data_IF_280809714726
#
_entry.id   IF_280809714726
#
_cell.length_a   1.000
_cell.length_b   1.000
_cell.length_c   1.000
_cell.angle_alpha   90.00
_cell.angle_beta   90.00
_cell.angle_gamma   90.00
#
_symmetry.space_group_name_H-M   'P 1'
#
loop_
_entity.id
_entity.type
_entity.pdbx_description
1 polymer ?
#
# COMPACT_ATOMS: atom_id res chain seq x y z
N UNK A 1 20.23 -8.46 25.78
CA UNK A 1 19.70 -8.70 24.59
C UNK A 1 20.20 -7.90 23.33
N UNK A 2 21.12 -7.23 23.08
CA UNK A 2 21.25 -5.86 22.40
C UNK A 2 22.52 -6.26 21.33
N UNK A 3 22.51 -6.89 20.40
CA UNK A 3 22.95 -7.13 19.56
C UNK A 3 22.38 -7.03 18.39
N UNK A 4 20.92 -7.04 18.02
CA UNK A 4 20.10 -6.66 17.14
C UNK A 4 20.14 -6.23 16.01
N UNK A 5 20.89 -6.55 14.91
CA UNK A 5 20.47 -6.01 13.36
C UNK A 5 19.37 -6.17 12.88
N UNK A 6 19.16 -4.74 12.05
CA UNK A 6 18.02 -4.73 11.00
C UNK A 6 18.13 -4.13 9.54
N UNK A 7 18.18 -5.16 8.78
CA UNK A 7 18.45 -4.96 7.29
C UNK A 7 17.11 -3.46 6.61
N UNK A 8 18.10 -3.16 5.96
CA UNK A 8 17.77 -1.53 5.19
C UNK A 8 17.52 -1.34 3.78
N UNK A 9 16.55 -1.66 3.36
CA UNK A 9 16.50 -1.22 1.73
C UNK A 9 16.25 -0.06 1.23
N UNK A 10 16.68 0.88 2.16
CA UNK A 10 15.79 1.89 1.25
C UNK A 10 15.94 2.66 -0.15
N UNK A 11 17.74 2.00 -0.56
CA UNK A 11 18.16 2.68 -1.88
C UNK A 11 17.62 1.56 -2.83
N UNK A 12 17.45 -0.01 -2.32
CA UNK A 12 16.34 -1.31 -3.43
C UNK A 12 14.75 -0.22 -3.46
N UNK A 13 14.41 0.25 -2.67
CA UNK A 13 13.43 0.89 -2.50
C UNK A 13 12.93 1.93 -3.32
N UNK A 14 13.52 2.96 -3.06
CA UNK A 14 14.34 4.43 -4.03
C UNK A 14 13.70 4.05 -5.34
N UNK A 15 14.76 3.11 -5.86
CA UNK A 15 14.87 2.34 -7.00
C UNK A 15 13.78 1.78 -7.57
N UNK A 16 12.88 0.94 -6.84
CA UNK A 16 11.84 0.72 -7.54
C UNK A 16 10.38 1.71 -7.74
N UNK A 17 10.50 2.95 -7.11
CA UNK A 17 9.77 3.95 -6.96
C UNK A 17 10.33 4.92 -8.04
N UNK A 18 11.10 4.69 -8.46
CA UNK A 18 11.75 5.73 -9.72
C UNK A 18 10.87 5.48 -11.50
N UNK A 19 10.84 6.50 -12.12
CA UNK A 19 9.78 6.71 -13.03
C UNK A 19 8.41 6.32 -13.14
N UNK A 20 7.75 7.19 -14.33
CA UNK A 20 6.09 7.39 -14.69
C UNK A 20 5.75 8.15 -13.46
N UNK A 21 4.53 7.74 -12.96
CA UNK A 21 3.51 8.00 -11.98
C UNK A 21 3.95 7.79 -10.39
N UNK A 22 4.92 6.53 -10.12
CA UNK A 22 5.26 5.74 -9.13
C UNK A 22 5.15 6.33 -7.92
N UNK A 23 5.78 7.56 -7.56
CA UNK A 23 5.88 8.43 -6.79
C UNK A 23 4.99 8.79 -6.43
N UNK A 24 4.05 9.43 -7.14
CA UNK A 24 2.69 10.65 -6.92
C UNK A 24 1.86 9.03 -6.69
N UNK A 25 1.61 8.26 -7.18
CA UNK A 25 0.97 6.75 -6.75
C UNK A 25 1.32 6.56 -5.30
N UNK A 26 2.50 6.29 -4.72
CA UNK A 26 2.82 6.22 -3.54
C UNK A 26 2.45 7.48 -2.82
N UNK A 27 2.88 8.67 -2.96
CA UNK A 27 2.17 9.92 -1.97
C UNK A 27 0.87 10.11 -1.88
N UNK A 28 -0.29 9.16 -3.08
CA UNK A 28 -1.72 9.64 -2.95
C UNK A 28 -1.88 8.34 -1.92
N UNK A 29 -1.48 7.13 -2.13
CA UNK A 29 -1.44 6.46 -0.95
C UNK A 29 -1.98 6.79 0.26
N UNK A 30 -0.48 7.46 0.75
CA UNK A 30 0.08 7.73 1.97
C UNK A 30 -1.25 8.96 2.74
N UNK A 31 -1.12 9.42 1.55
CA UNK A 31 -2.76 10.43 2.10
C UNK A 31 -3.92 9.81 2.25
N UNK A 32 -4.37 9.27 1.51
CA UNK A 32 -5.49 8.33 1.73
C UNK A 32 -5.43 7.14 3.15
N UNK A 33 -4.06 6.96 3.33
CA UNK A 33 -3.64 6.09 4.59
C UNK A 33 -4.48 7.14 5.60
N UNK A 34 -3.64 8.37 5.91
CA UNK A 34 -3.85 9.85 6.62
C UNK A 34 -5.28 10.09 6.87
N UNK A 35 -5.73 10.04 5.91
CA UNK A 35 -7.22 10.47 6.02
C UNK A 35 -8.48 9.79 6.28
N UNK A 36 -7.82 8.56 6.03
CA UNK A 36 -9.42 7.55 6.08
C UNK A 36 -8.73 6.35 6.52
N UNK A 37 -7.59 6.02 6.80
CA UNK A 37 -7.29 4.51 7.74
C UNK A 37 -6.60 4.53 8.77
N UNK A 38 -6.41 5.60 9.47
CA UNK A 38 -5.92 6.11 10.72
C UNK A 38 -7.20 5.60 11.24
N UNK A 39 -7.18 4.29 11.93
CA UNK A 39 -7.88 3.65 12.63
C UNK A 39 -7.34 3.06 14.01
N UNK A 40 -8.62 2.87 15.33
CA UNK A 40 -8.15 2.21 15.98
C UNK A 40 -7.18 0.49 15.91
N UNK A 41 -6.44 0.72 17.41
CA UNK A 41 -5.39 -0.39 16.62
C UNK A 41 -4.42 -0.53 15.44
N UNK A 42 -4.03 0.65 14.69
CA UNK A 42 -3.35 1.25 14.29
C UNK A 42 -2.85 0.25 12.88
N UNK A 43 -3.69 -0.66 12.53
CA UNK A 43 -3.50 -1.80 10.96
C UNK A 43 -2.25 -1.48 10.66
N UNK A 44 -2.17 -0.15 9.51
CA UNK A 44 -1.75 0.48 8.56
C UNK A 44 -0.67 1.76 8.98
N UNK A 45 0.73 1.52 8.70
CA UNK A 45 1.22 2.85 8.46
C UNK A 45 2.05 2.76 6.98
N UNK A 46 2.77 3.83 7.06
CA UNK A 46 3.60 4.13 5.28
C UNK A 46 4.08 3.20 4.81
N UNK A 47 4.60 2.63 5.74
CA UNK A 47 5.68 0.89 5.10
C UNK A 47 4.90 0.16 4.50
N UNK A 48 3.77 -0.20 5.11
CA UNK A 48 2.97 -1.12 3.99
C UNK A 48 2.51 -0.56 2.97
N UNK A 49 2.25 0.40 2.80
CA UNK A 49 1.45 1.52 1.68
C UNK A 49 3.08 1.25 0.38
N UNK A 50 4.38 1.35 1.26
CA UNK A 50 5.53 1.40 0.44
C UNK A 50 5.96 0.15 -0.44
N UNK A 51 5.09 -1.03 1.04
CA UNK A 51 5.53 -2.56 0.27
C UNK A 51 4.20 -2.96 -0.45
N UNK A 52 2.87 -2.40 -0.52
CA UNK A 52 2.61 -3.04 -1.75
C UNK A 52 2.81 -2.04 -3.05
N UNK A 53 3.26 -0.91 -3.15
CA UNK A 53 3.67 -0.21 -4.16
C UNK A 53 4.51 -0.69 -5.05
N UNK A 54 5.56 -1.09 -4.15
CA UNK A 54 6.85 -2.41 -4.52
C UNK A 54 6.33 -3.75 -5.33
N UNK A 55 5.10 -4.37 -4.66
CA UNK A 55 4.52 -5.55 -5.18
C UNK A 55 4.08 -5.13 -6.99
N UNK A 56 3.54 -3.99 -6.75
CA UNK A 56 2.95 -3.41 -7.78
C UNK A 56 3.73 -3.04 -9.27
N UNK A 57 4.63 -2.44 -8.59
CA UNK A 57 5.75 -2.37 -9.75
C UNK A 57 6.81 -3.36 -10.40
N UNK A 58 6.55 -4.62 -9.35
CA UNK A 58 6.80 -6.07 -9.62
C UNK A 58 5.98 -6.55 -10.96
N UNK A 59 4.78 -6.61 -10.89
CA UNK A 59 3.56 -6.85 -11.74
C UNK A 59 3.59 -6.30 -12.93
N UNK A 60 3.58 -4.59 -12.79
CA UNK A 60 4.20 -3.48 -14.03
C UNK A 60 5.40 -3.00 -14.00
N UNK A 61 6.34 -3.80 -14.96
CA UNK A 61 7.63 -3.55 -14.54
C UNK A 61 7.66 -2.20 -15.61
N UNK A 62 6.87 -2.04 -16.75
CA UNK A 62 7.40 -1.01 -17.54
C UNK A 62 7.22 0.03 -17.59
N UNK A 63 8.13 1.15 -17.92
CA UNK A 63 7.74 2.90 -17.86
C UNK A 63 5.91 3.19 -18.34
N UNK A 64 5.41 2.54 -19.20
CA UNK A 64 4.47 2.73 -19.51
C UNK A 64 3.01 2.10 -18.76
N UNK A 65 3.41 1.50 -17.91
CA UNK A 65 2.55 0.83 -17.50
C UNK A 65 2.84 2.04 -16.00
N UNK A 66 3.37 3.20 -15.88
CA UNK A 66 2.95 4.16 -14.89
C UNK A 66 2.71 5.19 -15.99
N UNK A 67 2.62 5.22 -16.69
CA UNK A 67 2.04 6.65 -17.35
C UNK A 67 0.86 7.34 -16.65
N UNK A 68 0.92 8.91 -16.46
CA UNK A 68 -0.18 9.23 -15.74
C UNK A 68 -1.91 9.06 -15.90
N UNK A 69 -1.67 8.37 -17.56
CA UNK A 69 -3.29 7.68 -16.87
C UNK A 69 -3.60 6.16 -16.81
N UNK A 70 -2.55 5.48 -16.45
CA UNK A 70 -2.51 4.47 -15.69
C UNK A 70 -2.65 4.82 -14.38
N UNK A 71 -2.36 5.80 -13.76
CA UNK A 71 -2.33 5.81 -12.40
C UNK A 71 -3.87 5.61 -11.44
N UNK A 72 -4.59 5.81 -12.26
CA UNK A 72 -6.33 4.91 -11.18
C UNK A 72 -5.62 3.84 -11.23
N UNK A 73 -5.56 2.90 -12.45
CA UNK A 73 -5.79 1.97 -12.61
C UNK A 73 -4.67 1.23 -11.46
N UNK A 74 -3.53 1.71 -10.93
CA UNK A 74 -2.58 1.21 -10.07
C UNK A 74 -2.77 1.51 -8.72
N UNK A 75 -3.58 2.84 -8.60
CA UNK A 75 -4.20 3.00 -7.26
C UNK A 75 -5.05 1.79 -6.85
N UNK A 76 -6.15 1.35 -7.86
CA UNK A 76 -7.39 0.74 -7.11
C UNK A 76 -6.60 -0.73 -7.14
N UNK A 77 -5.71 -1.17 -7.93
CA UNK A 77 -4.64 -2.27 -7.70
C UNK A 77 -4.26 -2.69 -6.35
N UNK A 78 -3.54 -1.64 -6.34
CA UNK A 78 -2.80 -1.59 -5.06
C UNK A 78 -3.96 -1.88 -3.61
N UNK A 79 -4.74 -1.37 -3.69
CA UNK A 79 -6.21 -0.94 -2.94
C UNK A 79 -6.78 -2.64 -2.66
N UNK A 80 -7.02 -3.00 -3.68
CA UNK A 80 -7.65 -4.48 -4.08
C UNK A 80 -6.44 -5.25 -3.37
N UNK A 81 -5.44 -5.33 -3.03
CA UNK A 81 -4.44 -6.03 -2.96
C UNK A 81 -4.11 -5.94 -1.66
N UNK A 82 -3.84 -4.64 -0.53
CA UNK A 82 -4.36 -4.30 0.45
C UNK A 82 -5.32 -4.80 0.97
N UNK A 83 -6.44 -4.73 0.54
CA UNK A 83 -7.90 -6.03 0.77
C UNK A 83 -7.45 -7.11 1.25
N UNK A 84 -6.89 -7.70 0.46
CA UNK A 84 -6.47 -9.02 0.10
C UNK A 84 -5.61 -9.33 2.10
N UNK A 85 -4.48 -8.55 1.50
CA UNK A 85 -3.79 -8.72 2.77
C UNK A 85 -4.71 -8.73 3.90
N UNK A 86 -5.24 -7.58 4.23
CA UNK A 86 -5.98 -7.25 5.34
C UNK A 86 -7.00 -8.41 5.78
N UNK A 87 -7.75 -9.10 4.84
CA UNK A 87 -8.68 -10.33 4.61
C UNK A 87 -7.56 -11.74 5.16
N UNK A 88 -6.71 -11.93 4.70
CA UNK A 88 -5.56 -12.64 4.86
C UNK A 88 -4.71 -12.93 6.02
N UNK A 89 -4.64 -11.39 6.76
CA UNK A 89 -3.93 -11.22 7.92
C UNK A 89 -2.68 -11.23 7.42
N UNK A 90 -2.10 -11.07 6.10
CA UNK A 90 -0.64 -10.98 6.06
C UNK A 90 -0.08 -10.45 4.80
N UNK A 91 1.17 -9.57 5.56
CA UNK A 91 1.58 -8.43 4.44
C UNK A 91 2.75 -8.49 4.26
N UNK A 92 3.20 -9.80 3.34
CA UNK A 92 4.53 -10.03 3.60
C UNK A 92 5.66 -9.10 3.03
N UNK A 93 6.98 -8.32 3.59
CA UNK A 93 7.73 -7.57 3.40
C UNK A 93 8.01 -7.83 1.88
N UNK A 94 7.98 -7.00 1.05
CA UNK A 94 8.66 -6.94 -0.69
C UNK A 94 9.97 -7.79 -0.89
N UNK A 95 11.31 -7.39 0.12
CA UNK A 95 12.48 -7.99 0.09
C UNK A 95 12.78 -9.44 1.02
N UNK A 96 11.36 -9.54 2.11
CA UNK A 96 11.63 -10.39 3.17
C UNK A 96 10.28 -11.02 3.11
N UNK A 97 9.36 -12.13 2.16
CA UNK A 97 8.51 -12.15 2.12
C UNK A 97 8.25 -13.53 3.21
N UNK A 98 9.06 -14.03 4.03
CA UNK A 98 8.32 -14.61 4.95
C UNK A 98 8.37 -13.70 6.33
N UNK A 99 8.60 -12.55 6.15
CA UNK A 99 8.41 -11.68 7.34
C UNK A 99 7.12 -10.30 7.04
N UNK A 100 6.09 -11.20 8.00
CA UNK A 100 4.99 -10.75 7.90
C UNK A 100 4.40 -9.34 8.48
N UNK A 101 4.51 -8.16 8.03
CA UNK A 101 4.10 -6.84 8.45
C UNK A 101 2.55 -6.83 9.34
N UNK A 102 1.93 -7.48 8.95
CA UNK A 102 1.20 -7.64 9.94
C UNK A 102 1.16 -8.40 11.16
N UNK A 103 1.95 -8.98 11.15
CA UNK A 103 2.47 -9.92 12.75
C UNK A 103 2.27 -8.97 13.82
N UNK A 104 1.56 -9.77 14.65
CA UNK A 104 1.10 -8.67 16.06
C UNK A 104 -0.21 -7.98 15.63
N UNK A 105 -0.55 -7.57 15.05
CA UNK A 105 -1.84 -6.54 14.58
C UNK A 105 -3.08 -7.40 15.61
N UNK A 106 -4.01 -6.60 16.34
CA UNK A 106 -4.94 -7.60 16.23
C UNK A 106 -6.12 -7.75 15.52
N UNK A 107 -6.87 -8.37 14.81
CA UNK A 107 -7.49 -8.97 14.33
C UNK A 107 -8.94 -8.21 14.04
N UNK A 108 -9.32 -7.87 15.04
CA UNK A 108 -9.95 -6.84 14.94
C UNK A 108 -9.88 -5.78 13.87
N UNK A 109 -8.46 -4.67 14.47
CA UNK A 109 -8.26 -3.88 14.10
C UNK A 109 -8.06 -4.06 12.30
N UNK A 110 -7.46 -5.70 11.92
CA UNK A 110 -7.40 -5.46 10.19
C UNK A 110 -8.22 -5.51 9.70
N UNK A 111 -9.53 -6.63 10.31
CA UNK A 111 -10.89 -6.59 9.88
C UNK A 111 -11.40 -4.81 9.63
N UNK A 112 -11.34 -4.66 10.48
CA UNK A 112 -12.24 -2.83 10.80
C UNK A 112 -10.92 -1.86 9.34
N UNK A 113 -10.06 -2.29 9.10
CA UNK A 113 -9.19 -1.81 8.05
C UNK A 113 -9.42 -2.33 6.88
N UNK A 114 -9.83 -3.20 7.07
CA UNK A 114 -10.56 -4.39 5.39
C UNK A 114 -11.52 -3.67 4.67
N UNK A 115 -12.72 -3.70 5.71
CA UNK A 115 -14.09 -2.72 5.24
C UNK A 115 -13.83 -1.40 5.25
N UNK A 116 -12.97 -0.62 6.07
CA UNK A 116 -12.87 0.89 5.38
C UNK A 116 -11.86 0.94 4.19
N UNK A 117 -10.61 0.32 3.63
CA UNK A 117 -10.00 0.22 2.78
C UNK A 117 -11.32 -0.50 1.77
N UNK A 118 -12.16 -1.07 1.41
CA UNK A 118 -13.08 -1.74 0.47
C UNK A 118 -14.23 -0.44 0.06
N UNK A 119 -14.48 0.59 1.23
CA UNK A 119 -15.39 1.59 0.79
C UNK A 119 -14.44 2.81 -0.02
N UNK A 120 -13.47 2.95 0.44
CA UNK A 120 -12.75 4.04 -0.50
C UNK A 120 -12.64 3.29 -1.65
N UNK A 121 -11.81 2.27 -2.00
CA UNK A 121 -11.93 1.50 -2.91
C UNK A 121 -12.96 2.05 -3.92
N UNK A 122 -14.12 1.55 -3.84
CA UNK A 122 -15.65 2.01 -4.05
C UNK A 122 -15.82 2.95 -4.32
N UNK A 123 -15.49 3.93 -3.82
CA UNK A 123 -15.81 5.68 -3.55
C UNK A 123 -14.51 5.60 -4.57
N UNK A 124 -13.69 5.43 -4.82
CA UNK A 124 -12.51 5.52 -6.37
C UNK A 124 -12.86 5.42 -7.55
N UNK A 125 -13.50 3.96 -6.73
CA UNK A 125 -13.84 3.11 -8.52
C UNK A 125 -14.76 4.17 -9.04
N UNK A 126 -16.16 4.58 -7.73
CA UNK A 126 -17.12 4.84 -8.71
C UNK A 126 -17.49 6.52 -8.96
N UNK A 127 -16.56 6.92 -8.40
CA UNK A 127 -16.83 8.37 -8.37
C UNK A 127 -15.31 8.76 -8.94
N UNK A 128 -14.42 9.35 -10.48
CA UNK A 128 -13.49 9.58 -10.49
C UNK A 128 -12.73 11.07 -9.68
N UNK A 129 -14.04 11.95 -9.64
CA UNK A 129 -13.44 13.32 -8.63
C UNK A 129 -13.06 13.15 -7.16
N UNK A 130 -13.14 11.53 -6.85
CA UNK A 130 -13.51 11.67 -5.05
C UNK A 130 -11.57 11.96 -4.83
N UNK A 131 -10.90 11.38 -5.79
CA UNK A 131 -9.70 12.17 -5.32
C UNK A 131 -9.04 13.45 -6.24
N UNK A 132 -10.07 14.07 -6.00
CA UNK A 132 -9.93 15.63 -5.80
C UNK A 132 -9.64 16.24 -4.38
N UNK A 133 -11.27 15.10 -3.40
CA UNK A 133 -11.16 15.24 -2.15
C UNK A 133 -10.51 15.23 -0.93
N UNK A 134 -8.85 14.61 -1.74
CA UNK A 134 -7.69 14.13 -1.34
C UNK A 134 -6.96 15.38 -0.27
#
# INVERSE_FOLDING_TARGET
ESDAWVLQFAEAENRLQMGGCRKKCLSILKTLRDRHLELPGQPLNNYHMKTLVSYECEKHPRESDWDESCLGDRLNGILLQLISCLQCRRCPHYFLPNLDLFQGKPHSALENAAKQTWRLAREILTNPKSLEKL
#
